data_IF_878789644865
#
_entry.id   IF_878789644865
#
_cell.length_a   1.000
_cell.length_b   1.000
_cell.length_c   1.000
_cell.angle_alpha   90.00
_cell.angle_beta   90.00
_cell.angle_gamma   90.00
#
_symmetry.space_group_name_H-M   'P 1'
#
loop_
_entity.id
_entity.type
_entity.pdbx_description
1 polymer ?
#
# COMPACT_ATOMS: atom_id res chain seq x y z
N UNK A 1 -2.62 11.65 -8.94
CA UNK A 1 -2.11 10.16 -10.35
C UNK A 1 -3.10 10.31 -11.08
N UNK A 2 -2.48 9.67 -12.49
CA UNK A 2 -2.72 9.54 -13.69
C UNK A 2 -4.18 8.38 -13.80
N UNK A 3 -4.46 7.70 -12.93
CA UNK A 3 -5.30 6.44 -13.12
C UNK A 3 -6.55 6.61 -11.74
N UNK A 4 -7.59 6.41 -12.29
CA UNK A 4 -8.87 6.54 -11.59
C UNK A 4 -8.71 5.22 -10.44
N UNK A 5 -9.26 6.01 -9.07
CA UNK A 5 -8.72 4.56 -7.77
C UNK A 5 -7.86 4.65 -6.83
N UNK A 6 -6.69 5.57 -7.15
CA UNK A 6 -6.06 5.86 -6.88
C UNK A 6 -5.17 4.40 -6.22
N UNK A 7 -4.53 4.20 -5.11
CA UNK A 7 -3.54 3.67 -4.79
C UNK A 7 -4.68 2.18 -4.03
N UNK A 8 -4.93 2.60 -3.81
CA UNK A 8 -6.28 0.71 -3.60
C UNK A 8 -6.66 0.30 -4.56
N UNK A 9 -7.09 1.02 -5.54
CA UNK A 9 -6.96 0.10 -6.66
C UNK A 9 -6.03 -0.62 -7.58
N UNK A 10 -4.76 0.05 -7.80
CA UNK A 10 -3.77 0.02 -9.05
C UNK A 10 -2.63 -0.99 -8.14
N UNK A 11 -1.98 -0.37 -6.53
CA UNK A 11 -0.98 -1.10 -6.18
C UNK A 11 -1.02 -1.40 -4.73
N UNK A 12 -2.38 -1.47 -4.37
CA UNK A 12 -2.39 -1.89 -2.63
C UNK A 12 -3.65 -2.78 -2.45
N UNK A 13 -4.72 -2.52 -2.28
CA UNK A 13 -5.59 -3.61 -1.52
C UNK A 13 -6.29 -4.48 -2.28
N UNK A 14 -6.34 -3.76 -4.08
CA UNK A 14 -6.85 -5.18 -4.85
C UNK A 14 -6.14 -5.65 -5.26
N UNK A 15 -5.06 -5.78 -5.79
CA UNK A 15 -4.16 -6.75 -6.40
C UNK A 15 -3.59 -7.55 -5.29
N UNK A 16 -3.25 -6.74 -4.04
CA UNK A 16 -2.85 -8.03 -3.46
C UNK A 16 -3.83 -8.66 -2.57
N UNK A 17 -4.54 -8.40 -2.94
CA UNK A 17 -6.17 -9.45 -2.52
C UNK A 17 -6.32 -10.28 -3.69
N UNK A 18 -6.02 -9.54 -5.16
CA UNK A 18 -6.52 -10.79 -5.99
C UNK A 18 -5.53 -11.78 -6.09
N UNK A 19 -4.24 -11.28 -6.10
CA UNK A 19 -2.41 -12.04 -5.94
C UNK A 19 -3.04 -12.91 -4.96
N UNK A 20 -3.50 -12.86 -3.83
CA UNK A 20 -3.27 -13.91 -2.46
C UNK A 20 -4.45 -14.44 -2.98
N UNK A 21 -5.27 -14.29 -3.84
CA UNK A 21 -6.76 -15.41 -3.70
C UNK A 21 -5.85 -15.89 -5.10
N UNK A 22 -5.09 -15.91 -5.77
CA UNK A 22 -4.58 -16.17 -6.86
C UNK A 22 -3.90 -17.89 -6.37
N UNK A 23 -2.88 -17.20 -5.47
CA UNK A 23 -2.04 -17.87 -5.01
C UNK A 23 -2.61 -18.97 -4.04
N UNK A 24 -3.64 -18.86 -3.25
CA UNK A 24 -4.40 -19.58 -2.36
C UNK A 24 -4.94 -20.71 -3.59
N UNK A 25 -5.37 -20.47 -4.48
CA UNK A 25 -6.29 -21.48 -5.50
C UNK A 25 -5.12 -21.88 -6.32
N UNK A 26 -3.80 -21.57 -6.28
CA UNK A 26 -2.78 -22.51 -7.01
C UNK A 26 -2.33 -23.34 -5.53
N UNK A 27 -2.08 -23.18 -4.22
CA UNK A 27 -1.52 -24.15 -3.08
C UNK A 27 -2.84 -24.83 -2.98
N UNK A 28 -4.10 -24.92 -3.01
CA UNK A 28 -5.07 -25.70 -2.94
C UNK A 28 -4.93 -27.04 -4.19
N UNK A 29 -5.23 -26.45 -5.55
CA UNK A 29 -4.99 -27.44 -6.58
C UNK A 29 -3.49 -27.88 -6.33
N UNK A 30 -2.40 -27.78 -5.66
CA UNK A 30 -1.11 -28.26 -5.84
C UNK A 30 -1.57 -29.25 -4.46
N UNK A 31 -2.09 -29.55 -3.50
CA UNK A 31 -2.06 -30.03 -2.49
C UNK A 31 -3.46 -30.67 -2.41
N UNK A 32 -4.60 -31.07 -3.44
CA UNK A 32 -5.40 -31.65 -3.96
C UNK A 32 -5.52 -33.17 -4.31
N UNK A 33 -5.24 -33.98 -3.75
CA UNK A 33 -4.58 -35.75 -4.28
C UNK A 33 -5.07 -36.15 -5.71
N UNK A 34 -6.42 -35.24 -6.10
CA UNK A 34 -7.03 -35.47 -7.25
C UNK A 34 -5.93 -35.39 -8.29
N UNK A 35 -5.91 -34.09 -7.85
CA UNK A 35 -4.48 -33.29 -9.33
C UNK A 35 -3.47 -33.26 -9.30
N UNK A 36 -2.48 -33.77 -7.91
CA UNK A 36 -1.89 -34.39 -7.53
C UNK A 36 -1.13 -35.60 -8.67
N UNK A 37 -2.30 -36.23 -9.69
CA UNK A 37 -1.87 -37.67 -10.29
C UNK A 37 -2.07 -37.38 -11.57
N UNK A 38 -2.40 -35.72 -12.02
CA UNK A 38 -2.99 -35.39 -13.37
C UNK A 38 -1.93 -35.03 -14.14
N UNK A 39 -0.42 -34.19 -13.46
CA UNK A 39 0.57 -33.67 -14.03
C UNK A 39 2.02 -32.96 -13.37
N UNK A 40 2.70 -32.82 -14.35
CA UNK A 40 3.77 -32.00 -14.07
C UNK A 40 3.33 -30.65 -13.50
N UNK A 41 4.57 -30.92 -12.12
CA UNK A 41 4.07 -28.95 -11.73
C UNK A 41 4.61 -28.18 -12.50
N UNK A 42 4.41 -27.45 -13.00
CA UNK A 42 4.56 -25.42 -13.55
C UNK A 42 4.34 -24.82 -12.28
N UNK A 43 6.04 -24.26 -12.37
CA UNK A 43 6.04 -23.02 -11.41
C UNK A 43 5.39 -22.07 -12.09
N UNK A 44 4.74 -21.33 -11.28
CA UNK A 44 4.05 -19.97 -12.02
C UNK A 44 4.85 -19.06 -11.79
N UNK A 45 5.31 -17.98 -12.53
CA UNK A 45 5.45 -17.18 -12.49
C UNK A 45 4.97 -16.02 -12.04
N UNK A 46 5.78 -15.03 -11.37
CA UNK A 46 5.14 -13.63 -11.01
C UNK A 46 4.04 -12.85 -12.18
N UNK A 47 4.31 -12.55 -13.13
CA UNK A 47 3.57 -12.08 -13.85
C UNK A 47 2.25 -12.66 -14.89
N UNK A 48 2.76 -14.50 -14.59
CA UNK A 48 1.07 -15.24 -14.54
C UNK A 48 0.56 -15.07 -13.39
N UNK A 49 1.03 -14.83 -12.09
CA UNK A 49 0.13 -14.96 -11.17
C UNK A 49 -0.76 -13.63 -11.33
N UNK A 50 0.03 -12.50 -11.70
CA UNK A 50 -0.45 -10.84 -11.77
C UNK A 50 -1.51 -10.70 -13.09
N UNK A 51 -1.94 -11.35 -13.74
CA UNK A 51 -2.71 -11.62 -14.85
C UNK A 51 -3.76 -11.21 -14.13
N UNK A 52 -4.37 -12.17 -13.38
CA UNK A 52 -5.55 -12.45 -12.92
C UNK A 52 -6.23 -10.60 -12.07
N UNK A 53 -5.07 -10.09 -11.05
CA UNK A 53 -5.36 -8.89 -10.55
C UNK A 53 -5.12 -8.14 -11.60
N UNK A 54 -4.34 -7.77 -12.44
CA UNK A 54 -4.78 -6.71 -13.58
C UNK A 54 -6.20 -7.09 -14.31
N UNK A 55 -6.87 -7.84 -14.49
CA UNK A 55 -8.21 -7.95 -14.74
C UNK A 55 -9.09 -7.36 -13.68
N UNK A 56 -9.14 -7.76 -12.93
CA UNK A 56 -9.44 -7.52 -11.35
C UNK A 56 -9.42 -4.99 -11.24
N UNK A 57 -8.44 -5.55 -11.36
CA UNK A 57 -7.77 -4.01 -11.44
C UNK A 57 -8.42 -3.01 -12.85
N UNK A 58 -8.66 -3.83 -13.96
CA UNK A 58 -9.32 -2.85 -14.94
C UNK A 58 -11.09 -2.87 -14.47
N UNK A 59 -11.63 -4.17 -14.03
CA UNK A 59 -12.94 -3.93 -13.76
C UNK A 59 -13.76 -2.76 -12.54
N UNK A 60 -12.52 -2.62 -11.36
CA UNK A 60 -12.45 -1.72 -10.27
C UNK A 60 -12.61 -0.53 -11.45
N UNK A 61 -11.77 0.22 -12.25
CA UNK A 61 -11.50 1.40 -13.07
C UNK A 61 -12.89 1.57 -13.89
N UNK A 62 -13.10 0.93 -14.10
CA UNK A 62 -14.60 0.59 -14.96
C UNK A 62 -15.86 0.85 -14.06
N UNK A 63 -15.86 0.21 -12.80
CA UNK A 63 -16.57 0.90 -11.41
C UNK A 63 -16.86 1.92 -11.32
N UNK A 64 -15.45 2.33 -11.17
CA UNK A 64 -15.29 4.02 -10.58
C UNK A 64 -15.88 4.62 -11.43
N UNK A 65 -15.31 4.87 -12.92
CA UNK A 65 -15.73 5.97 -13.89
C UNK A 65 -17.29 5.99 -13.93
N UNK A 66 -17.38 4.75 -14.63
CA UNK A 66 -19.55 4.50 -13.89
C UNK A 66 -19.95 5.25 -13.14
N UNK A 67 -19.34 5.45 -11.75
CA UNK A 67 -19.83 5.82 -10.39
C UNK A 67 -19.81 7.45 -10.66
N UNK A 68 -18.59 8.02 -11.25
CA UNK A 68 -18.09 9.35 -11.63
C UNK A 68 -19.26 9.99 -12.77
N UNK A 69 -19.56 9.25 -13.60
CA UNK A 69 -20.24 9.84 -14.37
C UNK A 69 -21.80 9.62 -14.04
N UNK A 70 -22.39 8.67 -13.57
CA UNK A 70 -23.71 8.16 -13.17
C UNK A 70 -24.09 9.90 -11.94
N UNK A 71 -23.14 10.17 -11.36
CA UNK A 71 -23.08 11.22 -10.26
C UNK A 71 -22.79 12.72 -10.52
N UNK A 72 -22.21 12.63 -12.33
CA UNK A 72 -22.07 14.19 -12.55
C UNK A 72 -20.89 14.35 -11.83
N UNK A 73 -19.80 13.88 -11.85
CA UNK A 73 -18.95 13.91 -11.16
C UNK A 73 -17.23 14.87 -11.97
N UNK A 74 -17.33 16.12 -12.57
CA UNK A 74 -16.25 16.81 -13.92
C UNK A 74 -14.66 15.53 -13.07
N UNK A 75 -13.52 15.70 -13.84
CA UNK A 75 -12.62 14.92 -13.79
C UNK A 75 -11.82 15.04 -14.19
N UNK A 76 -11.06 15.99 -13.55
CA UNK A 76 -9.26 16.70 -14.07
C UNK A 76 -8.29 16.03 -14.22
N UNK A 77 -7.97 15.58 -15.29
CA UNK A 77 -6.42 14.72 -15.23
C UNK A 77 -5.30 15.91 -15.35
N UNK A 78 -4.34 15.20 -14.18
CA UNK A 78 -3.32 16.29 -13.79
C UNK A 78 -2.56 16.09 -12.19
N UNK A 79 -1.95 17.25 -12.31
CA UNK A 79 -1.07 17.07 -10.70
C UNK A 79 -2.02 19.00 -10.15
N UNK A 80 -2.11 18.53 -8.98
CA UNK A 80 -2.74 19.37 -8.67
C UNK A 80 -1.95 20.36 -8.12
N UNK A 81 -2.79 21.59 -7.64
CA UNK A 81 -1.62 22.26 -6.70
C UNK A 81 -2.74 23.50 -5.93
N UNK A 82 -2.42 23.88 -4.94
CA UNK A 82 -3.39 24.83 -4.20
C UNK A 82 -2.91 26.28 -4.14
N UNK A 83 -3.09 26.95 -4.99
CA UNK A 83 -2.71 27.95 -5.04
C UNK A 83 -3.19 29.10 -3.86
N UNK A 84 -4.37 29.31 -3.41
CA UNK A 84 -4.53 29.95 -2.21
C UNK A 84 -5.77 29.33 -1.48
N UNK A 85 -6.77 29.74 -0.38
CA UNK A 85 -7.97 29.34 -0.20
C UNK A 85 -9.12 28.90 -0.76
N UNK A 86 -9.34 29.25 -2.15
CA UNK A 86 -10.04 29.01 -2.68
C UNK A 86 -9.85 28.34 -4.05
N UNK A 87 -8.61 27.99 -4.95
CA UNK A 87 -8.19 28.27 -6.06
C UNK A 87 -7.28 27.18 -6.25
N UNK A 88 -7.70 26.10 -6.91
CA UNK A 88 -6.50 24.96 -7.25
C UNK A 88 -6.33 25.37 -8.89
N UNK A 89 -4.79 25.07 -8.76
CA UNK A 89 -4.22 24.66 -9.97
C UNK A 89 -4.26 23.12 -10.60
N UNK A 90 -4.15 22.77 -11.79
CA UNK A 90 -4.29 21.62 -12.50
C UNK A 90 -3.64 21.28 -13.56
N UNK A 91 -2.34 20.86 -13.31
CA UNK A 91 -1.18 20.72 -14.73
C UNK A 91 -1.21 19.44 -15.08
N UNK A 92 -1.96 19.49 -16.37
CA UNK A 92 -1.90 18.00 -16.99
C UNK A 92 -0.45 17.56 -17.74
N UNK A 93 -0.68 16.54 -18.10
CA UNK A 93 0.59 16.03 -19.07
C UNK A 93 0.50 16.52 -20.34
N UNK A 94 -0.28 17.21 -20.99
CA UNK A 94 -0.14 17.77 -22.38
C UNK A 94 0.18 19.40 -21.65
N UNK A 95 0.77 20.04 -20.84
CA UNK A 95 1.25 21.24 -20.44
C UNK A 95 0.10 22.40 -19.87
N UNK A 96 -0.81 22.12 -20.08
CA UNK A 96 -2.08 23.30 -19.92
C UNK A 96 -1.95 23.05 -18.53
N UNK A 97 -2.55 24.20 -18.26
CA UNK A 97 -2.75 24.51 -16.63
C UNK A 97 -4.50 25.09 -16.55
N UNK A 98 -5.29 24.21 -16.07
CA UNK A 98 -6.36 24.41 -15.90
C UNK A 98 -6.71 25.18 -14.29
N UNK A 99 -8.01 26.43 -14.06
CA UNK A 99 -7.76 27.18 -12.68
C UNK A 99 -8.77 26.47 -12.33
N UNK A 100 -9.28 26.29 -11.32
CA UNK A 100 -10.41 25.81 -10.63
C UNK A 100 -10.95 25.99 -9.16
N UNK A 101 -11.61 27.43 -9.19
CA UNK A 101 -12.69 27.90 -8.27
C UNK A 101 -13.17 27.46 -7.19
N UNK A 102 -12.78 27.00 -5.90
CA UNK A 102 -13.69 25.08 -4.78
C UNK A 102 -14.02 26.85 -3.59
N UNK A 103 -15.34 26.07 -3.23
CA UNK A 103 -15.70 26.75 -1.68
C UNK A 103 -15.26 25.72 -0.80
N UNK A 104 -15.40 24.61 -1.02
CA UNK A 104 -14.48 23.44 -0.34
C UNK A 104 -13.63 22.41 -0.74
N UNK A 105 -12.79 22.14 -0.64
CA UNK A 105 -11.60 21.12 -0.51
C UNK A 105 -11.58 20.29 0.27
N UNK A 106 -11.50 19.01 -0.40
CA UNK A 106 -10.94 17.41 0.13
C UNK A 106 -9.94 17.14 -0.59
N UNK A 107 -8.66 17.05 0.51
CA UNK A 107 -7.10 16.62 0.37
C UNK A 107 -7.09 15.03 0.77
N UNK A 108 -7.67 14.26 -0.68
CA UNK A 108 -7.49 12.53 -0.54
C UNK A 108 -6.46 12.40 -1.06
N UNK A 109 -5.05 12.88 -1.52
CA UNK A 109 -4.18 12.07 -1.99
C UNK A 109 -3.17 11.10 -2.05
N UNK A 110 -4.13 10.08 -0.49
CA UNK A 110 -3.18 8.89 -0.25
C UNK A 110 -1.98 9.18 0.42
N UNK A 111 -1.46 8.06 0.33
CA UNK A 111 -0.18 7.71 0.78
C UNK A 111 0.98 6.95 -0.40
N UNK A 112 2.14 6.56 -0.07
CA UNK A 112 3.19 6.07 -0.65
C UNK A 112 4.13 5.31 -0.08
N UNK A 113 5.18 4.17 -0.49
CA UNK A 113 5.46 3.84 0.49
C UNK A 113 6.59 4.79 1.01
N UNK A 114 7.28 4.43 2.02
CA UNK A 114 8.12 5.45 2.54
C UNK A 114 9.78 4.56 2.14
N UNK A 115 10.50 5.62 1.30
CA UNK A 115 11.68 5.22 0.80
C UNK A 115 12.76 6.03 1.55
N UNK A 116 13.50 5.23 2.50
CA UNK A 116 14.70 5.89 3.29
C UNK A 116 15.98 6.14 2.50
N UNK A 117 16.93 6.48 2.20
CA UNK A 117 17.92 7.01 1.72
C UNK A 117 18.91 5.77 1.64
N UNK A 118 18.90 5.07 2.51
CA UNK A 118 19.69 3.98 2.63
C UNK A 118 19.95 2.81 1.41
N UNK A 119 18.73 2.86 1.07
CA UNK A 119 18.36 2.39 0.00
C UNK A 119 17.91 2.88 -1.80
N UNK A 120 18.66 2.21 -3.10
CA UNK A 120 18.39 2.81 -3.95
C UNK A 120 17.40 2.07 -4.56
N UNK A 121 16.42 2.60 -4.62
CA UNK A 121 15.14 1.89 -5.36
C UNK A 121 14.59 2.23 -6.41
N UNK A 122 15.78 2.78 -7.24
CA UNK A 122 15.74 2.65 -8.79
C UNK A 122 16.82 1.15 -9.47
N UNK A 123 17.20 0.43 -8.53
CA UNK A 123 18.25 -0.89 -8.80
C UNK A 123 16.73 -2.20 -9.10
N UNK A 124 16.95 -2.51 -9.91
CA UNK A 124 16.18 -3.49 -10.60
C UNK A 124 15.36 -4.57 -9.55
N UNK A 125 16.65 -4.53 -8.00
CA UNK A 125 16.13 -5.95 -7.17
C UNK A 125 15.82 -5.25 -6.01
N UNK A 126 15.83 -4.21 -6.04
CA UNK A 126 15.02 -3.32 -4.54
C UNK A 126 13.68 -3.07 -5.03
N UNK A 127 12.88 -3.48 -4.04
CA UNK A 127 11.36 -2.95 -4.48
C UNK A 127 10.56 -2.68 -2.92
N UNK A 128 9.40 -1.46 -3.57
CA UNK A 128 8.65 -1.57 -1.98
C UNK A 128 7.34 -2.16 -2.83
N UNK A 129 6.24 -1.53 -1.82
CA UNK A 129 4.95 -2.82 -1.72
C UNK A 129 4.48 -1.96 -3.31
N UNK A 130 4.39 -1.16 -3.67
CA UNK A 130 3.94 -0.78 -5.25
C UNK A 130 4.83 -1.12 -6.25
N UNK A 131 6.02 -0.99 -6.34
CA UNK A 131 6.84 -1.31 -7.21
C UNK A 131 6.96 -3.29 -7.55
N UNK A 132 6.67 -3.68 -6.34
CA UNK A 132 6.74 -5.24 -6.14
C UNK A 132 5.34 -6.01 -7.72
N UNK A 133 4.92 -5.52 -7.64
CA UNK A 133 3.80 -5.61 -8.66
C UNK A 133 4.31 -6.14 -10.23
N UNK A 134 5.57 -5.22 -10.55
CA UNK A 134 6.62 -5.15 -11.48
C UNK A 134 7.50 -5.90 -11.70
N UNK A 135 7.57 -6.70 -10.42
CA UNK A 135 8.54 -7.89 -10.57
C UNK A 135 8.61 -8.76 -11.49
N UNK A 136 9.58 -9.03 -12.81
CA UNK A 136 9.90 -9.60 -13.83
C UNK A 136 10.72 -10.67 -14.43
N UNK A 137 11.61 -10.56 -13.36
CA UNK A 137 12.25 -12.16 -12.96
C UNK A 137 12.12 -13.07 -12.58
N UNK A 138 12.63 -14.37 -12.38
CA UNK A 138 12.73 -15.19 -11.53
C UNK A 138 13.41 -15.01 -10.28
N UNK A 139 12.83 -14.77 -8.98
CA UNK A 139 13.61 -15.05 -7.76
C UNK A 139 13.11 -16.50 -7.25
N UNK A 140 14.15 -17.18 -6.47
CA UNK A 140 13.95 -17.93 -5.88
C UNK A 140 13.97 -17.66 -4.03
N UNK A 141 14.59 -16.78 -3.44
CA UNK A 141 14.33 -16.24 -2.02
C UNK A 141 14.56 -14.75 -2.07
N UNK A 142 13.59 -14.00 -1.31
CA UNK A 142 13.23 -12.85 -1.15
C UNK A 142 13.37 -12.20 0.60
N UNK A 143 14.49 -10.96 0.41
CA UNK A 143 14.48 -10.58 1.95
C UNK A 143 12.58 -9.81 1.90
N UNK A 144 11.89 -9.65 2.88
CA UNK A 144 10.95 -8.91 3.40
C UNK A 144 11.20 -7.97 4.46
N UNK A 145 11.67 -6.28 4.38
CA UNK A 145 12.16 -5.63 5.29
C UNK A 145 10.73 -4.71 5.88
N UNK A 146 10.41 -5.58 7.05
CA UNK A 146 9.03 -4.63 8.01
C UNK A 146 8.23 -5.66 8.25
N UNK A 147 7.72 -6.52 8.88
CA UNK A 147 6.79 -7.20 9.52
C UNK A 147 5.62 -6.45 9.98
N UNK A 148 5.13 -5.55 9.40
CA UNK A 148 3.42 -5.00 9.24
C UNK A 148 2.76 -5.75 8.56
N UNK A 149 1.63 -5.09 7.95
CA UNK A 149 0.57 -6.06 7.29
C UNK A 149 0.86 -6.35 5.96
N UNK A 150 1.34 -5.51 5.06
CA UNK A 150 2.10 -5.36 3.87
C UNK A 150 3.17 -6.65 3.58
N UNK A 151 3.90 -6.75 5.12
CA UNK A 151 5.18 -7.55 5.15
C UNK A 151 4.87 -9.05 4.93
N UNK A 152 3.49 -9.18 5.82
CA UNK A 152 3.16 -10.34 6.59
C UNK A 152 2.38 -11.10 5.48
N UNK A 153 1.70 -9.87 4.46
CA UNK A 153 0.99 -10.58 3.56
C UNK A 153 1.86 -10.93 2.27
N UNK A 154 2.66 -10.48 2.04
CA UNK A 154 3.65 -10.41 0.55
C UNK A 154 4.51 -11.93 1.30
N UNK A 155 4.64 -12.06 2.76
CA UNK A 155 5.55 -13.02 3.16
C UNK A 155 5.09 -14.76 2.81
N UNK A 156 3.71 -14.21 3.09
CA UNK A 156 2.40 -15.68 3.18
C UNK A 156 2.41 -15.51 1.35
N UNK A 157 2.40 -14.66 0.39
CA UNK A 157 2.08 -14.94 -0.87
C UNK A 157 3.27 -15.48 -1.02
N UNK A 158 4.68 -15.07 -1.07
CA UNK A 158 6.21 -15.09 -1.72
C UNK A 158 6.48 -16.81 -0.86
N UNK A 159 5.85 -17.43 0.13
CA UNK A 159 6.16 -18.94 0.55
C UNK A 159 5.36 -19.67 0.04
N UNK A 160 4.13 -19.61 -0.65
CA UNK A 160 2.86 -20.04 -1.34
C UNK A 160 2.91 -20.35 -2.64
N UNK A 161 4.05 -19.45 -3.18
CA UNK A 161 4.83 -19.37 -4.42
C UNK A 161 6.22 -20.03 -4.51
N UNK A 162 6.37 -21.11 -3.38
CA UNK A 162 7.54 -22.16 -3.11
C UNK A 162 9.27 -21.23 -3.08
N UNK A 163 8.88 -19.71 -2.69
CA UNK A 163 9.97 -18.91 -2.44
C UNK A 163 10.76 -19.04 -0.97
N UNK A 164 11.72 -18.87 -0.96
CA UNK A 164 12.80 -18.80 0.22
C UNK A 164 12.19 -17.32 0.73
N UNK A 165 11.81 -17.06 2.04
CA UNK A 165 11.58 -15.70 2.92
C UNK A 165 12.13 -15.60 3.98
N UNK A 166 13.44 -14.72 4.30
CA UNK A 166 13.61 -13.69 5.31
C UNK A 166 12.80 -12.73 5.36
N UNK A 167 11.77 -12.67 6.39
CA UNK A 167 11.25 -11.61 7.05
C UNK A 167 12.26 -10.72 8.36
N UNK A 168 12.47 -10.03 7.97
CA UNK A 168 13.14 -9.30 8.72
C UNK A 168 11.71 -7.76 10.10
N UNK A 169 12.38 -8.25 11.00
CA UNK A 169 11.00 -7.81 12.21
C UNK A 169 12.11 -6.58 13.06
N UNK A 170 12.11 -5.28 12.62
CA UNK A 170 12.50 -4.41 13.65
C UNK A 170 12.13 -4.23 15.20
N UNK A 171 10.75 -4.81 15.32
CA UNK A 171 10.14 -4.79 16.62
C UNK A 171 10.34 -6.34 17.02
N UNK A 172 10.35 -6.62 18.52
CA UNK A 172 10.23 -8.16 18.88
C UNK A 172 8.68 -8.91 18.61
N UNK A 173 7.32 -8.38 17.80
CA UNK A 173 6.22 -9.00 17.89
C UNK A 173 6.66 -8.83 16.30
N UNK A 174 5.40 -9.61 15.51
CA UNK A 174 4.89 -9.21 13.83
C UNK A 174 3.77 -8.29 14.77
N UNK A 175 3.12 -7.52 13.86
CA UNK A 175 2.00 -6.71 13.97
C UNK A 175 1.64 -6.42 15.61
N UNK A 176 2.76 -5.39 16.06
CA UNK A 176 2.67 -5.16 17.57
C UNK A 176 1.33 -4.73 17.94
N UNK A 177 0.19 -3.75 17.48
CA UNK A 177 -0.89 -3.08 17.51
C UNK A 177 -2.15 -3.97 17.71
N UNK A 178 -1.89 -5.42 17.50
CA UNK A 178 -2.92 -6.39 17.35
C UNK A 178 -2.30 -7.42 18.85
N UNK A 179 -3.73 -8.24 19.55
CA UNK A 179 -3.65 -8.96 20.29
C UNK A 179 -2.50 -10.12 20.59
N UNK A 180 -1.91 -10.29 21.47
CA UNK A 180 -0.30 -11.39 21.58
C UNK A 180 -0.82 -12.71 20.79
N UNK A 181 -2.50 -12.98 21.07
CA UNK A 181 -1.92 -14.44 20.77
C UNK A 181 -2.56 -14.28 19.11
N UNK A 182 -2.92 -13.49 18.48
CA UNK A 182 -2.87 -13.38 17.00
C UNK A 182 -1.79 -13.13 16.28
N UNK A 183 -0.76 -12.34 17.00
CA UNK A 183 0.70 -12.21 16.76
C UNK A 183 1.11 -13.24 16.30
N UNK A 184 1.19 -14.08 17.53
CA UNK A 184 1.68 -15.48 18.07
C UNK A 184 1.67 -16.37 17.26
N UNK A 185 0.12 -16.69 16.75
CA UNK A 185 -0.39 -17.83 16.06
C UNK A 185 -0.24 -17.09 14.85
N UNK A 186 0.19 -16.13 14.14
CA UNK A 186 0.51 -15.65 12.81
C UNK A 186 2.00 -15.99 12.37
N UNK A 187 2.71 -15.56 13.81
CA UNK A 187 4.17 -16.08 13.95
C UNK A 187 4.34 -17.43 13.33
N UNK A 188 3.94 -18.44 14.78
CA UNK A 188 3.83 -19.85 14.65
C UNK A 188 3.75 -20.16 13.16
N UNK A 189 2.57 -19.69 12.38
CA UNK A 189 2.02 -20.30 10.99
C UNK A 189 3.08 -20.12 9.95
N UNK A 190 3.71 -18.78 10.09
CA UNK A 190 4.58 -18.51 9.15
C UNK A 190 5.97 -19.31 8.65
N UNK A 191 6.03 -19.54 10.01
CA UNK A 191 7.21 -20.11 10.52
C UNK A 191 7.30 -21.64 10.30
N UNK A 192 6.24 -22.54 10.37
CA UNK A 192 5.86 -23.54 10.04
C UNK A 192 5.65 -23.69 8.47
N UNK A 193 5.64 -22.49 7.69
CA UNK A 193 5.57 -22.95 6.54
C UNK A 193 6.87 -22.49 5.99
N UNK A 194 7.57 -22.46 6.77
CA UNK A 194 9.02 -22.01 6.35
C UNK A 194 9.67 -20.77 6.35
N UNK A 195 9.03 -19.93 6.17
CA UNK A 195 9.31 -18.21 6.20
C UNK A 195 10.53 -18.19 7.93
N UNK A 196 11.74 -17.54 7.13
CA UNK A 196 12.56 -17.47 8.17
C UNK A 196 12.21 -15.97 9.14
N UNK A 197 11.64 -15.72 10.40
CA UNK A 197 11.44 -14.18 11.00
C UNK A 197 12.46 -13.85 12.04
N UNK A 198 12.88 -13.02 11.75
CA UNK A 198 14.07 -12.20 12.51
C UNK A 198 13.57 -10.75 13.13
N UNK A 199 13.89 -11.15 14.49
CA UNK A 199 13.08 -10.08 15.67
C UNK A 199 13.93 -9.44 15.76
N UNK A 200 13.49 -8.33 16.16
CA UNK A 200 14.67 -6.94 17.03
C UNK A 200 16.02 -6.20 15.75
N UNK A 201 15.69 -6.64 14.20
CA UNK A 201 17.01 -6.68 12.83
C UNK A 201 16.68 -5.70 12.83
N UNK A 202 17.63 -4.63 12.41
CA UNK A 202 17.98 -3.00 12.09
C UNK A 202 18.78 -3.22 11.22
N UNK A 203 18.18 -2.41 9.87
CA UNK A 203 19.41 -2.65 8.52
C UNK A 203 20.54 -1.73 8.74
N UNK A 204 21.86 -2.16 8.73
CA UNK A 204 22.79 -0.94 8.54
C UNK A 204 23.19 -0.89 6.86
N UNK A 205 23.41 -1.64 5.94
CA UNK A 205 23.01 -1.06 4.48
C UNK A 205 22.82 -2.33 3.80
N UNK A 206 22.74 -1.93 2.64
CA UNK A 206 22.51 -2.84 1.42
C UNK A 206 23.89 -2.81 0.15
N UNK A 207 23.94 -3.70 0.43
CA UNK A 207 25.10 -3.95 -1.35
C UNK A 207 23.80 -4.35 -2.29
N UNK A 208 23.97 -4.09 -3.61
CA UNK A 208 23.13 -4.39 -4.44
C UNK A 208 23.91 -5.17 -5.54
N UNK A 209 23.92 -5.85 -6.50
CA UNK A 209 24.37 -6.97 -7.43
C UNK A 209 23.86 -6.70 -8.77
N UNK A 210 24.52 -7.27 -9.91
CA UNK A 210 23.22 -7.56 -11.02
C UNK A 210 22.30 -8.63 -10.91
N UNK A 211 22.89 -9.46 -9.96
CA UNK A 211 22.33 -11.27 -9.80
C UNK A 211 21.24 -11.09 -8.48
N UNK A 212 22.08 -10.49 -7.45
CA UNK A 212 21.20 -10.42 -6.19
C UNK A 212 21.64 -9.28 -5.06
N UNK A 213 21.45 -9.30 -4.01
CA UNK A 213 21.34 -8.02 -2.74
C UNK A 213 21.85 -8.84 -1.69
N UNK A 214 22.74 -8.10 -0.52
CA UNK A 214 23.09 -8.73 0.59
C UNK A 214 22.87 -7.41 1.17
N UNK A 215 22.07 -8.01 2.14
CA UNK A 215 21.36 -7.17 3.17
C UNK A 215 22.60 -7.65 4.83
N UNK A 216 23.05 -5.90 4.94
CA UNK A 216 23.52 -5.93 6.37
C UNK A 216 22.97 -5.61 7.56
N UNK A 217 22.86 -6.29 8.67
CA UNK A 217 21.83 -5.88 9.82
C UNK A 217 22.92 -5.41 10.56
N UNK A 218 22.41 -4.76 11.49
CA UNK A 218 23.51 -3.75 12.35
C UNK A 218 24.14 -4.83 13.67
N UNK A 219 23.66 -5.70 13.96
CA UNK A 219 24.04 -7.54 14.53
C UNK A 219 24.72 -8.07 13.89
N UNK A 220 25.42 -7.23 13.03
CA UNK A 220 26.27 -8.19 11.88
C UNK A 220 25.89 -9.57 11.18
N UNK A 221 24.90 -9.38 11.06
CA UNK A 221 24.34 -10.84 10.20
C UNK A 221 24.48 -10.11 8.86
N UNK A 222 24.29 -10.86 7.75
CA UNK A 222 24.23 -10.40 6.58
C UNK A 222 23.59 -11.70 6.02
N UNK A 223 22.53 -11.20 5.23
CA UNK A 223 21.67 -12.30 4.26
C UNK A 223 21.72 -11.74 3.08
N UNK A 224 22.23 -12.66 2.37
CA UNK A 224 22.04 -13.22 0.50
C UNK A 224 20.63 -13.25 -0.01
N UNK A 225 19.56 -12.64 -1.00
CA UNK A 225 18.40 -13.12 -1.72
C UNK A 225 18.67 -12.36 -2.96
N UNK A 226 17.77 -12.50 -3.75
CA UNK A 226 18.01 -12.28 -5.17
C UNK A 226 17.06 -11.16 -5.09
N UNK A 227 15.97 -10.54 -4.20
CA UNK A 227 15.41 -9.41 -4.13
C UNK A 227 15.29 -8.64 -2.71
N UNK A 228 14.86 -7.52 -2.41
CA UNK A 228 14.46 -7.37 -1.14
C UNK A 228 13.07 -6.48 -1.28
N UNK A 229 12.25 -6.37 -0.54
CA UNK A 229 10.97 -5.99 -0.69
C UNK A 229 11.22 -5.12 0.90
N UNK A 230 10.69 -3.44 0.58
CA UNK A 230 10.83 -3.28 1.48
C UNK A 230 9.47 -2.67 1.68
N UNK A 231 9.02 -2.69 3.21
CA UNK A 231 7.51 -2.57 3.74
C UNK A 231 7.27 -1.51 5.13
N UNK A 232 8.37 -0.85 5.12
CA UNK A 232 8.60 -0.49 6.72
C UNK A 232 8.37 0.92 6.90
N UNK A 233 7.13 0.75 6.16
CA UNK A 233 5.87 2.39 6.66
C UNK A 233 5.60 2.72 5.39
N UNK A 234 4.84 4.07 5.46
CA UNK A 234 3.97 5.01 4.42
C UNK A 234 4.27 6.54 4.74
N UNK A 235 4.12 6.88 3.69
CA UNK A 235 4.81 8.59 4.01
C UNK A 235 2.94 8.81 2.77
N UNK A 236 2.44 10.18 3.40
CA UNK A 236 1.28 11.07 3.14
C UNK A 236 1.63 11.62 1.65
N UNK A 237 1.36 11.82 0.38
CA UNK A 237 1.37 12.41 -0.78
C UNK A 237 0.88 14.13 -0.70
N UNK A 238 1.82 15.04 0.22
CA UNK A 238 1.69 16.05 0.07
C UNK A 238 2.45 16.80 -0.47
N UNK A 239 3.59 16.91 -0.76
CA UNK A 239 4.63 17.10 -1.46
C UNK A 239 4.27 17.61 -2.79
N UNK A 240 4.40 18.95 -2.98
CA UNK A 240 4.29 19.87 -4.05
C UNK A 240 2.87 20.48 -4.03
N UNK A 241 1.79 20.06 -2.71
CA UNK A 241 0.44 20.43 -3.17
C UNK A 241 0.04 21.67 -3.30
N UNK A 242 1.11 22.75 -2.52
CA UNK A 242 0.87 24.23 -2.45
C UNK A 242 0.32 24.34 -1.17
N UNK A 243 0.39 23.40 -0.11
CA UNK A 243 0.13 23.67 1.83
C UNK A 243 0.22 24.77 2.38
N UNK A 244 1.84 24.97 1.81
CA UNK A 244 2.26 26.09 2.62
C UNK A 244 1.35 27.76 2.43
N UNK A 245 1.00 27.71 1.15
CA UNK A 245 -0.01 28.97 0.16
C UNK A 245 -1.06 28.83 1.02
N UNK A 246 -1.40 28.30 1.53
CA UNK A 246 -2.80 28.43 2.81
C UNK A 246 -2.39 28.22 4.14
N UNK A 247 -1.19 27.81 4.76
CA UNK A 247 -0.28 27.84 6.38
C UNK A 247 -0.74 26.35 6.89
N UNK A 248 -1.09 25.00 6.02
CA UNK A 248 -0.96 23.58 6.49
C UNK A 248 0.66 23.09 6.55
N UNK A 249 0.84 22.54 7.55
CA UNK A 249 1.84 21.68 7.60
C UNK A 249 1.81 20.43 7.61
N UNK A 250 2.29 19.79 7.02
CA UNK A 250 2.15 18.23 7.17
C UNK A 250 3.33 17.89 8.46
N UNK A 251 3.25 16.35 9.04
CA UNK A 251 3.92 15.96 9.93
C UNK A 251 5.35 15.68 9.42
N UNK A 252 6.40 14.80 10.12
CA UNK A 252 7.49 14.29 9.30
C UNK A 252 7.35 13.05 8.77
N UNK A 253 6.14 12.54 8.44
CA UNK A 253 5.92 11.44 7.32
C UNK A 253 4.92 12.25 6.33
N UNK A 254 4.91 13.57 6.17
CA UNK A 254 4.05 13.93 5.25
C UNK A 254 2.03 13.67 5.12
N UNK A 255 1.78 13.65 6.62
CA UNK A 255 0.75 13.20 6.89
C UNK A 255 0.10 14.99 7.61
N UNK A 256 -1.14 14.97 7.20
CA UNK A 256 -2.18 16.16 7.70
C UNK A 256 -2.86 16.08 8.96
N UNK A 257 -2.89 16.64 9.26
CA UNK A 257 -3.59 16.88 10.73
C UNK A 257 -5.17 17.30 10.65
N UNK A 258 -6.51 16.54 11.41
CA UNK A 258 -7.39 17.19 11.20
C UNK A 258 -8.07 17.20 12.77
N UNK A 259 -9.48 17.48 12.55
CA UNK A 259 -10.28 17.47 13.92
C UNK A 259 -11.60 16.40 13.42
N UNK A 260 -12.34 16.18 14.36
CA UNK A 260 -13.37 15.34 14.14
C UNK A 260 -14.36 14.96 12.60
N UNK A 261 -14.16 16.59 12.77
CA UNK A 261 -14.92 16.65 11.17
C UNK A 261 -14.22 16.56 10.21
N UNK A 262 -12.86 16.14 10.29
CA UNK A 262 -11.69 15.55 9.47
C UNK A 262 -11.50 16.75 8.45
N UNK A 263 -11.74 18.08 9.16
CA UNK A 263 -11.14 19.54 8.52
C UNK A 263 -9.72 19.97 9.14
N UNK A 264 -9.01 20.52 8.84
CA UNK A 264 -7.81 21.16 8.77
C UNK A 264 -7.91 22.58 9.46
N UNK A 265 -6.79 22.69 10.21
CA UNK A 265 -6.27 24.34 10.77
C UNK A 265 -6.89 25.18 9.28
N UNK A 266 -7.77 24.88 8.16
CA UNK A 266 -7.81 25.97 7.22
C UNK A 266 -9.86 25.64 6.88
N UNK A 267 -10.22 26.32 8.16
CA UNK A 267 -12.26 25.75 7.78
C UNK A 267 -12.64 25.54 6.65
N UNK A 268 -12.08 25.66 5.03
CA UNK A 268 -12.71 25.28 3.71
C UNK A 268 -11.78 24.08 3.23
N UNK A 269 -11.08 23.74 3.96
CA UNK A 269 -10.08 22.32 3.57
C UNK A 269 -9.92 21.44 4.47
N UNK A 270 -10.51 20.02 3.96
CA UNK A 270 -10.37 19.08 4.57
C UNK A 270 -9.32 17.94 4.56
N UNK A 271 -9.10 17.00 4.87
CA UNK A 271 -8.31 15.81 4.41
C UNK A 271 -8.90 14.52 4.68
N UNK A 272 -9.24 13.56 3.91
CA UNK A 272 -9.61 12.14 4.33
C UNK A 272 -8.73 10.83 3.56
N UNK A 273 -8.52 9.79 3.99
CA UNK A 273 -7.79 8.60 3.92
C UNK A 273 -6.62 8.42 4.18
N UNK A 274 -5.36 7.83 3.30
CA UNK A 274 -4.24 7.83 4.19
C UNK A 274 -3.38 8.95 4.06
N UNK A 275 -3.66 10.11 3.47
CA UNK A 275 -3.08 11.19 3.41
C UNK A 275 -2.62 12.20 5.09
N UNK A 276 -4.18 11.21 6.18
CA UNK A 276 -4.13 11.78 7.79
C UNK A 276 -3.74 10.34 8.52
N UNK A 277 -2.91 9.44 7.69
CA UNK A 277 -2.06 8.74 8.81
C UNK A 277 -3.31 7.45 8.52
N UNK A 278 -3.08 6.90 10.52
CA UNK A 278 -3.89 5.99 10.75
C UNK A 278 -5.33 6.05 10.83
N UNK A 279 -6.44 5.13 10.53
CA UNK A 279 -5.69 3.65 10.40
C UNK A 279 -5.55 2.99 8.95
N UNK A 280 -4.95 3.70 7.81
CA UNK A 280 -4.76 3.79 6.25
C UNK A 280 -5.05 2.27 5.55
N UNK A 281 -6.87 2.47 5.96
CA UNK A 281 -7.37 1.22 5.68
C UNK A 281 -8.09 2.28 4.72
N UNK A 282 -8.87 1.06 3.56
CA UNK A 282 -9.83 1.71 2.47
C UNK A 282 -11.30 1.93 2.98
N UNK A 283 -11.65 0.86 3.45
CA UNK A 283 -12.82 1.60 4.45
C UNK A 283 -12.91 2.33 4.96
N UNK A 284 -12.01 2.83 5.86
CA UNK A 284 -11.83 3.91 6.85
C UNK A 284 -11.76 5.25 5.95
N UNK A 285 -11.41 5.22 4.74
CA UNK A 285 -10.64 6.21 3.82
C UNK A 285 -12.79 6.77 3.56
N UNK A 286 -13.20 5.37 2.61
CA UNK A 286 -14.48 5.95 2.60
C UNK A 286 -15.32 6.39 3.65
N UNK A 287 -15.20 6.23 4.45
CA UNK A 287 -16.14 6.61 5.60
C UNK A 287 -15.57 8.14 6.67
N UNK A 288 -14.30 8.29 6.21
CA UNK A 288 -14.04 9.74 6.70
C UNK A 288 -14.52 10.27 5.71
N UNK A 289 -13.96 10.24 4.44
CA UNK A 289 -14.50 11.01 2.77
C UNK A 289 -15.63 11.01 2.97
N UNK A 290 -17.17 10.22 3.35
CA UNK A 290 -18.56 10.11 3.31
C UNK A 290 -18.81 11.38 4.74
N UNK A 291 -18.19 11.13 5.88
CA UNK A 291 -18.44 11.90 7.29
C UNK A 291 -17.55 13.47 6.60
N UNK A 292 -16.49 13.57 6.18
CA UNK A 292 -15.99 15.38 5.62
C UNK A 292 -16.63 15.82 4.61
N UNK A 293 -17.41 14.68 3.71
CA UNK A 293 -18.69 15.59 2.53
C UNK A 293 -19.30 15.75 3.46
N UNK A 294 -20.55 15.21 4.38
CA UNK A 294 -21.30 15.43 5.31
C UNK A 294 -21.21 16.96 5.75
N UNK A 295 -20.14 16.97 6.72
CA UNK A 295 -19.80 18.09 7.14
C UNK A 295 -20.17 19.33 6.45
N UNK A 296 -19.03 19.02 5.04
CA UNK A 296 -18.96 20.23 3.94
C UNK A 296 -19.97 20.22 3.10
N UNK A 297 -21.33 19.77 3.43
CA UNK A 297 -22.97 20.00 3.07
C UNK A 297 -23.83 20.24 4.25
N UNK A 298 -22.84 20.88 5.24
CA UNK A 298 -24.16 21.25 6.55
C UNK A 298 -23.99 19.99 7.23
N UNK A 299 -24.77 18.93 6.93
CA UNK A 299 -25.52 18.06 7.37
C UNK A 299 -25.26 17.98 8.92
N UNK A 300 -25.97 17.69 9.80
CA UNK A 300 -25.62 17.63 11.27
C UNK A 300 -26.01 15.99 11.83
N UNK A 301 -24.50 15.33 12.51
CA UNK A 301 -25.13 14.25 13.31
C UNK A 301 -24.35 13.27 12.56
N UNK A 302 -23.32 13.53 11.18
CA UNK A 302 -23.07 12.16 10.76
C UNK A 302 -21.20 11.95 11.74
N UNK A 303 -21.00 11.27 12.69
CA UNK A 303 -19.67 11.23 13.32
C UNK A 303 -18.78 9.91 12.80
N UNK A 304 -17.72 10.52 13.43
CA UNK A 304 -16.80 9.42 12.54
C UNK A 304 -16.90 8.22 12.72
N UNK A 305 -16.51 6.90 12.13
CA UNK A 305 -16.18 5.59 12.65
C UNK A 305 -15.12 5.39 13.43
N UNK A 306 -15.66 5.05 14.80
CA UNK A 306 -14.30 4.80 15.49
C UNK A 306 -13.94 3.59 15.68
N UNK A 307 -14.69 2.68 15.08
CA UNK A 307 -14.77 1.09 15.48
C UNK A 307 -14.64 0.60 14.08
N UNK A 308 -13.11 0.72 13.47
CA UNK A 308 -13.08 0.39 12.25
C UNK A 308 -12.48 -0.91 11.73
N UNK A 309 -12.87 -2.28 11.79
CA UNK A 309 -12.20 -3.83 11.35
C UNK A 309 -11.00 -3.93 10.81
N UNK A 310 -10.22 -4.26 11.59
CA UNK A 310 -9.02 -4.20 10.86
C UNK A 310 -8.28 -5.90 9.84
N UNK A 311 -8.67 -5.74 9.16
CA UNK A 311 -8.47 -7.40 8.65
C UNK A 311 -6.86 -8.12 7.69
N UNK A 312 -6.35 -8.55 8.25
CA UNK A 312 -5.09 -8.67 7.69
C UNK A 312 -4.93 -10.33 6.63
N UNK A 313 -4.57 -10.06 5.72
CA UNK A 313 -5.09 -11.15 4.45
C UNK A 313 -3.56 -12.42 4.20
N UNK A 314 -3.28 -12.81 5.17
CA UNK A 314 -2.43 -14.26 5.12
C UNK A 314 -3.22 -15.42 4.24
N UNK A 315 -1.97 -15.95 3.72
CA UNK A 315 -2.62 -17.44 2.92
C UNK A 315 -2.62 -18.26 4.16
N UNK A 316 -3.29 -19.15 4.44
CA UNK A 316 -2.94 -20.08 5.65
C UNK A 316 -2.51 -21.32 5.28
#
# INVERSE_FOLDING_TARGET
>A
REQLGGNCTHVGTIPSKALRQTVSSIIRYQRDPMFQKVGEWKQFTMKQVLQNAHKVIQQQVQTHSRFYDRNRIDIFHGRAYIQDKNTVLVFNPEGVTETIVFKQLVVATGSRPYRPSVLDFNHKRVFDSDKILDLDFTIQKIIIYGAGVIGCEYASIFIGLDHKVDLINTQPKLLSYLDDEISDALSYRLREQGVLIRHNEQIDHLETFDDHVVLHLQSGKKIKADAILWCNGRSGNTDGLGLENVGITPNSRGQLNVNDQYQTEVENIYAAGDVIGWPSLASAAYDQGRCAGSNMSGEIGVAPVTDIPTGIYTIP
#
